data_IF_737897083105
#
_entry.id   IF_737897083105
#
_cell.length_a   1.000
_cell.length_b   1.000
_cell.length_c   1.000
_cell.angle_alpha   90.00
_cell.angle_beta   90.00
_cell.angle_gamma   90.00
#
_symmetry.space_group_name_H-M   'P 1'
#
loop_
_entity.id
_entity.type
_entity.pdbx_description
1 polymer ?
2 polymer ?
#
# COMPACT_ATOMS: atom_id res chain seq x y z
N UNK A 1 -11.18 -5.81 -6.19
CA UNK A 1 -10.64 -4.48 -5.84
C UNK A 1 -10.45 -4.28 -4.34
N UNK A 2 -10.40 -5.40 -3.59
CA UNK A 2 -10.30 -5.39 -2.12
C UNK A 2 -8.84 -5.09 -1.69
N UNK A 3 -8.70 -4.27 -0.64
CA UNK A 3 -7.40 -3.78 -0.16
C UNK A 3 -7.52 -3.43 1.34
N UNK A 4 -6.82 -4.20 2.19
CA UNK A 4 -6.95 -4.15 3.68
C UNK A 4 -8.41 -4.28 4.14
N UNK A 5 -9.18 -5.13 3.43
CA UNK A 5 -10.57 -5.39 3.76
C UNK A 5 -11.55 -4.39 3.13
N UNK A 6 -11.01 -3.24 2.72
CA UNK A 6 -11.78 -2.18 2.07
C UNK A 6 -12.11 -2.58 0.63
N UNK A 7 -13.39 -2.60 0.31
CA UNK A 7 -13.89 -3.14 -0.96
C UNK A 7 -14.00 -2.03 -2.02
N UNK A 8 -14.49 -0.87 -1.59
CA UNK A 8 -14.73 0.30 -2.46
C UNK A 8 -13.47 1.19 -2.54
N UNK A 9 -13.44 2.08 -3.54
CA UNK A 9 -12.27 2.93 -3.83
C UNK A 9 -12.14 4.06 -2.80
N UNK A 10 -13.29 4.54 -2.29
CA UNK A 10 -13.34 5.55 -1.22
C UNK A 10 -12.96 4.91 0.15
N UNK A 11 -13.25 3.60 0.28
CA UNK A 11 -12.99 2.84 1.52
C UNK A 11 -11.49 2.64 1.71
N UNK A 12 -10.79 2.18 0.63
CA UNK A 12 -9.33 1.88 0.68
C UNK A 12 -8.53 3.13 1.06
N UNK A 13 -9.02 4.28 0.60
CA UNK A 13 -8.36 5.55 0.78
C UNK A 13 -8.42 5.95 2.27
N UNK A 14 -9.64 5.88 2.83
CA UNK A 14 -9.94 6.23 4.23
C UNK A 14 -9.34 5.22 5.22
N UNK A 15 -9.31 3.93 4.83
CA UNK A 15 -8.87 2.83 5.71
C UNK A 15 -7.34 2.83 5.81
N UNK A 16 -6.67 3.02 4.65
CA UNK A 16 -5.19 3.10 4.59
C UNK A 16 -4.69 4.42 5.16
N UNK A 17 -5.58 5.42 5.17
CA UNK A 17 -5.32 6.70 5.85
C UNK A 17 -5.19 6.48 7.37
N UNK A 18 -6.07 5.62 7.92
CA UNK A 18 -6.03 5.22 9.34
C UNK A 18 -4.82 4.30 9.58
N UNK A 19 -4.64 3.31 8.68
CA UNK A 19 -3.62 2.22 8.81
C UNK A 19 -2.22 2.79 9.05
N UNK A 20 -1.93 3.92 8.40
CA UNK A 20 -0.61 4.52 8.42
C UNK A 20 -0.42 5.49 9.60
N UNK A 21 -1.50 6.15 10.04
CA UNK A 21 -1.41 7.25 11.03
C UNK A 21 -1.69 6.78 12.47
N UNK A 22 -2.46 5.69 12.64
CA UNK A 22 -3.01 5.31 13.96
C UNK A 22 -2.49 3.95 14.47
N UNK A 23 -1.88 3.13 13.58
CA UNK A 23 -1.53 1.74 13.90
C UNK A 23 -0.05 1.62 14.32
N UNK A 24 0.19 0.65 15.21
CA UNK A 24 1.50 0.18 15.71
C UNK A 24 2.30 -0.59 14.63
N UNK A 25 1.96 -0.35 13.37
CA UNK A 25 1.81 -1.40 12.36
C UNK A 25 2.91 -2.48 12.31
N UNK A 26 2.43 -3.78 12.41
CA UNK A 26 3.13 -5.08 12.14
C UNK A 26 4.29 -5.06 11.11
N UNK A 27 4.88 -6.26 10.97
CA UNK A 27 6.01 -6.55 10.06
C UNK A 27 5.72 -6.07 8.63
N UNK A 28 6.79 -5.83 7.85
CA UNK A 28 6.73 -5.16 6.53
C UNK A 28 5.82 -5.88 5.50
N UNK A 29 5.33 -7.10 5.83
CA UNK A 29 4.31 -7.84 5.03
C UNK A 29 3.11 -6.95 4.66
N UNK A 30 2.66 -6.13 5.63
CA UNK A 30 1.50 -5.22 5.49
C UNK A 30 1.75 -4.11 4.44
N UNK A 31 3.03 -3.71 4.30
CA UNK A 31 3.47 -2.75 3.25
C UNK A 31 3.54 -3.49 1.89
N UNK A 32 4.09 -4.72 1.94
CA UNK A 32 4.22 -5.59 0.77
C UNK A 32 2.84 -6.04 0.25
N UNK A 33 1.78 -5.94 1.09
CA UNK A 33 0.38 -6.18 0.65
C UNK A 33 -0.02 -5.18 -0.44
N UNK A 34 0.34 -3.89 -0.21
CA UNK A 34 0.02 -2.81 -1.15
C UNK A 34 0.91 -2.94 -2.40
N UNK A 35 2.16 -3.42 -2.19
CA UNK A 35 3.09 -3.75 -3.32
C UNK A 35 2.47 -4.84 -4.24
N UNK A 36 1.89 -5.89 -3.61
CA UNK A 36 1.21 -6.99 -4.33
C UNK A 36 0.03 -6.45 -5.13
N UNK A 37 -0.74 -5.55 -4.50
CA UNK A 37 -1.91 -4.89 -5.12
C UNK A 37 -1.48 -4.05 -6.33
N UNK A 38 -0.30 -3.43 -6.24
CA UNK A 38 0.28 -2.66 -7.35
C UNK A 38 0.61 -3.58 -8.53
N UNK A 39 1.17 -4.75 -8.21
CA UNK A 39 1.54 -5.77 -9.22
C UNK A 39 0.28 -6.37 -9.90
N UNK A 40 -0.77 -6.64 -9.10
CA UNK A 40 -2.07 -7.16 -9.60
C UNK A 40 -2.73 -6.12 -10.52
N UNK A 41 -2.80 -4.87 -10.07
CA UNK A 41 -3.40 -3.73 -10.82
C UNK A 41 -2.56 -3.44 -12.10
N UNK A 42 -1.28 -3.84 -12.08
CA UNK A 42 -0.39 -3.83 -13.25
C UNK A 42 -0.80 -4.93 -14.27
N UNK A 43 -1.16 -6.13 -13.77
CA UNK A 43 -1.62 -7.26 -14.64
C UNK A 43 -2.98 -6.92 -15.27
N UNK A 44 -3.84 -6.32 -14.43
CA UNK A 44 -5.24 -6.00 -14.74
C UNK A 44 -5.37 -4.67 -15.49
N UNK A 45 -4.26 -3.88 -15.47
CA UNK A 45 -4.17 -2.57 -16.14
C UNK A 45 -5.16 -1.53 -15.55
N UNK A 46 -5.42 -1.65 -14.23
CA UNK A 46 -6.27 -0.70 -13.47
C UNK A 46 -5.36 0.30 -12.72
N UNK A 47 -4.30 0.76 -13.40
CA UNK A 47 -3.25 1.62 -12.80
C UNK A 47 -3.76 3.06 -12.60
N UNK A 48 -4.97 3.34 -13.12
CA UNK A 48 -5.68 4.61 -12.90
C UNK A 48 -5.90 4.85 -11.38
N UNK A 49 -6.44 3.82 -10.72
CA UNK A 49 -6.81 3.83 -9.31
C UNK A 49 -5.57 3.52 -8.45
N UNK A 50 -4.63 2.75 -9.03
CA UNK A 50 -3.40 2.38 -8.33
C UNK A 50 -2.49 3.62 -8.18
N UNK A 51 -2.44 4.47 -9.22
CA UNK A 51 -1.72 5.78 -9.19
C UNK A 51 -2.28 6.67 -8.07
N UNK A 52 -3.61 6.60 -7.90
CA UNK A 52 -4.34 7.30 -6.84
C UNK A 52 -3.77 6.84 -5.48
N UNK A 53 -3.71 5.50 -5.31
CA UNK A 53 -3.18 4.87 -4.08
C UNK A 53 -1.68 5.24 -3.84
N UNK A 54 -0.87 5.30 -4.92
CA UNK A 54 0.59 5.59 -4.83
C UNK A 54 0.84 7.03 -4.35
N UNK A 55 0.11 7.96 -4.96
CA UNK A 55 0.24 9.39 -4.69
C UNK A 55 -0.33 9.74 -3.30
N UNK A 56 -1.39 9.02 -2.88
CA UNK A 56 -1.97 9.18 -1.54
C UNK A 56 -1.07 8.52 -0.48
N UNK A 57 -0.40 7.41 -0.80
CA UNK A 57 0.59 6.78 0.09
C UNK A 57 1.86 7.62 0.17
N UNK A 58 2.17 8.36 -0.92
CA UNK A 58 3.28 9.33 -0.92
C UNK A 58 2.97 10.45 0.08
N UNK A 59 1.74 10.99 -0.06
CA UNK A 59 1.18 12.03 0.81
C UNK A 59 1.27 11.62 2.29
N UNK A 60 0.78 10.42 2.58
CA UNK A 60 0.62 9.90 3.94
C UNK A 60 1.97 9.49 4.57
N UNK A 61 2.88 8.88 3.78
CA UNK A 61 4.22 8.41 4.29
C UNK A 61 5.17 9.60 4.48
N UNK A 62 4.94 10.66 3.69
CA UNK A 62 5.64 11.95 3.83
C UNK A 62 5.07 12.76 5.02
N UNK A 63 3.76 12.62 5.28
CA UNK A 63 3.08 13.30 6.40
C UNK A 63 3.30 12.55 7.73
N UNK A 64 3.46 11.23 7.64
CA UNK A 64 3.61 10.34 8.82
C UNK A 64 5.05 9.80 8.89
N UNK A 65 6.00 10.55 8.30
CA UNK A 65 7.42 10.16 8.23
C UNK A 65 8.04 10.00 9.64
N UNK A 66 8.00 8.76 10.10
CA UNK A 66 8.54 8.33 11.40
C UNK A 66 9.10 6.92 11.25
N UNK A 67 10.45 6.83 11.17
CA UNK A 67 11.24 5.57 11.14
C UNK A 67 10.72 4.54 10.11
N UNK A 68 9.73 3.70 10.53
CA UNK A 68 9.19 2.60 9.71
C UNK A 68 8.44 3.14 8.47
N UNK A 69 7.75 4.28 8.63
CA UNK A 69 6.94 4.90 7.55
C UNK A 69 7.83 5.59 6.52
N UNK A 70 8.97 6.12 7.01
CA UNK A 70 10.02 6.71 6.15
C UNK A 70 10.62 5.61 5.25
N UNK A 71 10.92 4.46 5.89
CA UNK A 71 11.44 3.27 5.19
C UNK A 71 10.38 2.69 4.25
N UNK A 72 9.10 2.72 4.71
CA UNK A 72 7.95 2.18 3.95
C UNK A 72 7.71 2.98 2.68
N UNK A 73 8.01 4.30 2.72
CA UNK A 73 7.91 5.18 1.56
C UNK A 73 8.86 4.72 0.43
N UNK A 74 10.12 4.45 0.81
CA UNK A 74 11.15 4.00 -0.15
C UNK A 74 10.83 2.59 -0.66
N UNK A 75 10.39 1.71 0.27
CA UNK A 75 10.03 0.32 -0.05
C UNK A 75 8.86 0.26 -1.04
N UNK A 76 7.81 1.05 -0.75
CA UNK A 76 6.57 1.01 -1.52
C UNK A 76 6.82 1.55 -2.93
N UNK A 77 7.49 2.72 -2.99
CA UNK A 77 7.74 3.45 -4.24
C UNK A 77 8.59 2.55 -5.17
N UNK A 78 9.79 2.17 -4.68
CA UNK A 78 10.77 1.35 -5.42
C UNK A 78 10.15 0.08 -6.05
N UNK A 79 9.42 -0.67 -5.21
CA UNK A 79 8.84 -1.98 -5.60
C UNK A 79 7.76 -1.82 -6.70
N UNK A 80 6.91 -0.78 -6.57
CA UNK A 80 5.92 -0.46 -7.61
C UNK A 80 6.63 -0.10 -8.94
N UNK A 81 7.75 0.65 -8.82
CA UNK A 81 8.48 1.21 -9.97
C UNK A 81 9.24 0.12 -10.74
N UNK A 82 9.78 -0.88 -10.03
CA UNK A 82 10.53 -1.98 -10.65
C UNK A 82 9.59 -2.93 -11.41
N UNK A 83 8.39 -3.21 -10.83
CA UNK A 83 7.38 -4.04 -11.51
C UNK A 83 6.75 -3.27 -12.70
N UNK A 84 6.69 -1.93 -12.56
CA UNK A 84 6.18 -1.04 -13.62
C UNK A 84 7.23 -0.84 -14.75
N UNK A 85 8.52 -1.02 -14.40
CA UNK A 85 9.62 -1.07 -15.38
C UNK A 85 9.55 -2.39 -16.16
N UNK A 86 9.17 -3.46 -15.46
CA UNK A 86 8.99 -4.79 -16.04
C UNK A 86 7.85 -4.80 -17.09
N UNK A 87 6.68 -4.21 -16.73
CA UNK A 87 5.49 -4.24 -17.59
C UNK A 87 5.45 -3.08 -18.62
N UNK A 88 5.68 -1.84 -18.17
CA UNK A 88 5.46 -0.63 -18.98
C UNK A 88 6.79 -0.06 -19.49
N UNK A 89 7.88 -0.32 -18.76
CA UNK A 89 9.21 0.15 -19.14
C UNK A 89 9.56 1.53 -18.61
N UNK A 90 8.59 2.19 -17.94
CA UNK A 90 8.77 3.52 -17.35
C UNK A 90 8.36 3.51 -15.86
N UNK A 91 9.03 4.36 -15.08
CA UNK A 91 8.73 4.59 -13.66
C UNK A 91 7.65 5.70 -13.53
N UNK A 92 6.62 5.45 -12.68
CA UNK A 92 5.55 6.43 -12.40
C UNK A 92 6.08 7.54 -11.48
N UNK A 93 6.08 8.79 -11.99
CA UNK A 93 6.59 9.92 -11.21
C UNK A 93 5.42 10.70 -10.64
N UNK A 94 5.10 10.35 -9.39
CA UNK A 94 4.11 11.07 -8.58
C UNK A 94 4.75 12.34 -7.97
N UNK A 95 6.09 12.40 -8.02
CA UNK A 95 6.86 13.61 -7.74
C UNK A 95 7.70 13.93 -9.01
N UNK B 1 -1.90 -11.92 24.88
CA UNK B 1 -2.83 -12.72 24.04
C UNK B 1 -2.03 -13.66 23.10
N UNK B 2 -1.11 -13.06 22.31
CA UNK B 2 -0.18 -13.79 21.43
C UNK B 2 -0.94 -14.58 20.34
N UNK B 3 -1.23 -13.92 19.21
CA UNK B 3 -1.88 -14.54 18.04
C UNK B 3 -0.83 -15.17 17.09
N UNK B 4 0.45 -15.21 17.54
CA UNK B 4 1.56 -15.74 16.74
C UNK B 4 2.11 -14.69 15.81
N UNK B 5 1.32 -14.37 14.77
CA UNK B 5 1.54 -13.22 13.91
C UNK B 5 0.33 -12.31 14.06
N UNK B 6 0.60 -11.02 14.28
CA UNK B 6 -0.45 -10.00 14.45
C UNK B 6 -0.35 -8.93 13.34
N UNK B 7 -0.99 -9.16 12.15
CA UNK B 7 -1.11 -8.13 11.09
C UNK B 7 -2.31 -7.20 11.34
N UNK B 8 -2.38 -6.08 10.60
CA UNK B 8 -3.55 -5.19 10.57
C UNK B 8 -4.11 -5.16 9.15
N UNK B 9 -3.27 -4.69 8.20
CA UNK B 9 -3.62 -4.59 6.77
C UNK B 9 -4.03 -5.99 6.26
N UNK B 10 -3.08 -6.93 6.38
CA UNK B 10 -3.22 -8.31 5.92
C UNK B 10 -4.37 -9.03 6.65
N UNK B 11 -4.51 -8.72 7.96
CA UNK B 11 -5.57 -9.27 8.81
C UNK B 11 -6.94 -8.94 8.21
N UNK B 12 -7.18 -7.64 7.94
CA UNK B 12 -8.46 -7.17 7.40
C UNK B 12 -8.64 -7.67 5.94
N UNK B 13 -7.51 -7.73 5.22
CA UNK B 13 -7.44 -8.14 3.81
C UNK B 13 -7.71 -9.66 3.66
N UNK B 14 -7.72 -10.39 4.79
CA UNK B 14 -8.13 -11.81 4.83
C UNK B 14 -9.46 -12.01 5.62
N UNK B 15 -9.81 -11.03 6.50
CA UNK B 15 -10.96 -11.16 7.43
C UNK B 15 -12.30 -10.80 6.76
N UNK B 16 -12.24 -9.84 5.81
CA UNK B 16 -13.44 -9.25 5.15
C UNK B 16 -14.42 -10.34 4.58
#
# INVERSE_FOLDING_TARGET
>A
GNLAGAVEFNDVKTLLREWITTISDPMEEDILQVVKYCTDLIEEKDLEKLDLVIKYMKRLMQQSVESVWNMAFDFILDNVQVVLQQTYGSTLKVT
>B
QSTGTEPFFKQKSLLL
#
